data_IF_341129279281
#
_entry.id   IF_341129279281
#
_cell.length_a   1.000
_cell.length_b   1.000
_cell.length_c   1.000
_cell.angle_alpha   90.00
_cell.angle_beta   90.00
_cell.angle_gamma   90.00
#
_symmetry.space_group_name_H-M   'P 1'
#
loop_
_entity.id
_entity.type
_entity.pdbx_description
1 polymer ?
#
# COMPACT_ATOMS: atom_id res chain seq x y z
N UNK A 1 -65.43 -47.81 32.04
CA UNK A 1 -64.31 -47.91 31.64
C UNK A 1 -63.56 -46.91 31.25
N UNK A 2 -63.59 -45.93 32.28
CA UNK A 2 -62.62 -44.64 31.98
C UNK A 2 -61.79 -44.39 32.97
N UNK A 3 -61.50 -45.14 33.78
CA UNK A 3 -60.42 -45.22 35.22
C UNK A 3 -59.02 -45.88 34.84
N UNK A 4 -58.95 -46.79 33.25
CA UNK A 4 -57.38 -47.52 33.43
C UNK A 4 -56.47 -47.05 32.47
N UNK A 5 -56.70 -45.54 32.04
CA UNK A 5 -55.76 -45.44 30.70
C UNK A 5 -54.72 -43.97 31.52
N UNK A 6 -55.36 -43.79 33.02
CA UNK A 6 -54.58 -42.57 33.90
C UNK A 6 -53.47 -43.11 34.76
N UNK A 7 -53.35 -44.05 34.53
CA UNK A 7 -52.57 -44.72 35.26
C UNK A 7 -50.87 -45.31 34.45
N UNK A 8 -51.39 -45.33 33.42
CA UNK A 8 -50.25 -45.93 32.49
C UNK A 8 -49.38 -44.30 32.03
N UNK A 9 -49.97 -43.33 32.43
CA UNK A 9 -48.96 -42.67 31.67
C UNK A 9 -48.67 -41.44 32.89
N UNK A 10 -48.28 -41.88 34.23
CA UNK A 10 -47.57 -41.60 35.03
C UNK A 10 -46.53 -42.25 35.47
N UNK A 11 -46.13 -43.54 34.78
CA UNK A 11 -44.91 -44.53 35.00
C UNK A 11 -43.76 -43.59 33.82
N UNK A 12 -43.78 -43.07 32.71
CA UNK A 12 -43.27 -42.93 31.38
C UNK A 12 -42.62 -41.32 31.90
N UNK A 13 -43.08 -40.47 33.47
CA UNK A 13 -42.37 -39.03 33.35
C UNK A 13 -41.29 -39.21 34.47
N UNK A 14 -40.95 -39.69 34.94
CA UNK A 14 -40.24 -39.78 35.88
C UNK A 14 -38.73 -40.91 35.81
N UNK A 15 -38.29 -40.95 34.31
CA UNK A 15 -36.81 -41.44 34.18
C UNK A 15 -36.44 -39.70 33.51
N UNK A 16 -36.15 -38.71 34.26
CA UNK A 16 -35.20 -37.62 34.50
C UNK A 16 -34.34 -38.51 34.37
N UNK A 17 -33.38 -38.64 33.62
CA UNK A 17 -31.58 -39.20 33.44
C UNK A 17 -30.83 -38.17 34.34
N UNK A 18 -30.49 -38.48 35.20
CA UNK A 18 -29.27 -38.31 36.38
C UNK A 18 -28.36 -38.31 35.52
N UNK A 19 -27.38 -37.31 34.48
CA UNK A 19 -26.49 -37.26 33.98
C UNK A 19 -25.23 -38.01 35.36
N UNK A 20 -24.50 -38.89 35.23
CA UNK A 20 -23.71 -39.27 35.89
C UNK A 20 -22.51 -37.85 36.25
N UNK A 21 -21.97 -37.59 37.37
CA UNK A 21 -20.73 -37.30 37.35
C UNK A 21 -19.82 -37.18 36.21
N UNK A 22 -19.62 -38.56 35.37
CA UNK A 22 -19.23 -38.72 34.66
C UNK A 22 -18.82 -38.15 33.23
N UNK A 23 -20.64 -38.58 32.87
CA UNK A 23 -21.10 -37.76 31.50
C UNK A 23 -20.81 -36.35 31.74
N UNK A 24 -21.12 -35.33 32.72
CA UNK A 24 -20.32 -34.53 32.78
C UNK A 24 -19.62 -33.83 32.79
N UNK A 25 -18.05 -34.59 33.50
CA UNK A 25 -17.07 -34.46 33.14
C UNK A 25 -16.58 -34.42 30.90
N UNK A 26 -17.09 -35.37 30.98
CA UNK A 26 -16.74 -36.08 29.41
C UNK A 26 -17.47 -34.68 28.47
N UNK A 27 -18.90 -34.19 29.37
CA UNK A 27 -19.41 -33.35 28.36
C UNK A 27 -18.50 -31.70 28.17
N UNK A 28 -17.36 -31.26 29.71
CA UNK A 28 -16.92 -30.27 30.10
C UNK A 28 -15.24 -30.75 29.19
N UNK A 29 -15.14 -31.85 29.35
CA UNK A 29 -14.01 -31.98 28.59
C UNK A 29 -13.78 -32.02 26.94
N UNK A 30 -14.89 -32.16 26.25
CA UNK A 30 -15.35 -31.95 24.56
C UNK A 30 -15.72 -30.46 24.69
N UNK A 31 -16.56 -29.74 25.22
CA UNK A 31 -16.33 -28.57 25.18
C UNK A 31 -14.91 -27.64 25.47
N UNK A 32 -14.02 -28.00 26.06
CA UNK A 32 -13.16 -27.41 26.33
C UNK A 32 -11.80 -27.84 24.72
N UNK A 33 -11.94 -29.03 24.61
CA UNK A 33 -11.39 -29.73 23.05
C UNK A 33 -11.62 -28.68 22.38
N UNK A 34 -13.41 -28.86 22.05
CA UNK A 34 -14.16 -27.61 20.92
C UNK A 34 -14.07 -26.12 20.89
N UNK A 35 -13.42 -25.49 21.97
CA UNK A 35 -13.04 -24.43 21.93
C UNK A 35 -11.21 -24.42 21.57
N UNK A 36 -10.81 -25.25 22.45
CA UNK A 36 -9.10 -25.03 22.17
C UNK A 36 -9.04 -25.69 20.54
N UNK A 37 -10.42 -26.21 19.66
CA UNK A 37 -9.80 -26.31 18.62
C UNK A 37 -10.43 -25.38 17.27
N UNK A 38 -11.33 -24.93 18.44
CA UNK A 38 -11.84 -23.58 17.83
C UNK A 38 -11.12 -21.98 17.54
N UNK A 39 -10.00 -21.78 18.94
CA UNK A 39 -9.47 -20.72 18.90
C UNK A 39 -8.22 -21.50 18.15
N UNK A 40 -8.15 -22.51 17.81
CA UNK A 40 -6.71 -22.94 16.86
C UNK A 40 -7.41 -22.52 15.26
N UNK A 41 -8.25 -23.00 15.27
CA UNK A 41 -8.27 -23.13 13.96
C UNK A 41 -8.93 -21.45 13.19
N UNK A 42 -9.49 -20.65 14.41
CA UNK A 42 -9.34 -19.13 14.06
C UNK A 42 -7.88 -18.29 14.08
N UNK A 43 -6.82 -18.97 15.02
CA UNK A 43 -5.72 -18.45 15.21
C UNK A 43 -4.78 -18.64 13.67
N UNK A 44 -5.19 -19.96 12.53
CA UNK A 44 -4.74 -20.64 11.23
C UNK A 44 -5.39 -19.75 10.35
N UNK A 45 -6.62 -19.67 11.12
CA UNK A 45 -7.70 -18.43 10.01
C UNK A 45 -6.23 -17.04 9.92
N UNK A 46 -6.38 -16.57 10.73
CA UNK A 46 -5.41 -15.30 10.79
C UNK A 46 -4.15 -14.88 10.76
N UNK A 47 -3.85 -16.48 10.68
CA UNK A 47 -1.96 -17.09 9.46
C UNK A 47 -1.98 -16.75 8.80
N UNK A 48 -3.59 -17.00 7.71
CA UNK A 48 -3.49 -16.65 5.96
C UNK A 48 -3.92 -15.11 5.66
N UNK A 49 -3.03 -14.14 6.26
CA UNK A 49 -2.99 -12.73 5.32
C UNK A 49 -1.77 -13.26 4.79
N UNK A 50 -2.08 -13.22 3.35
CA UNK A 50 -1.09 -13.11 2.64
C UNK A 50 -0.61 -11.92 2.48
N UNK A 51 0.66 -11.49 3.32
CA UNK A 51 1.35 -10.51 3.20
C UNK A 51 1.41 -10.24 1.82
N UNK A 52 0.87 -9.40 0.98
CA UNK A 52 2.07 -8.96 -0.18
C UNK A 52 2.64 -7.44 0.06
N UNK A 53 3.88 -8.15 -0.11
CA UNK A 53 5.11 -7.33 0.49
C UNK A 53 6.04 -6.66 0.14
N UNK A 54 6.08 -5.95 -1.11
CA UNK A 54 6.71 -5.13 -1.54
C UNK A 54 7.64 -4.28 -1.06
N UNK A 55 9.06 -4.08 -1.42
CA UNK A 55 9.53 -2.78 -0.79
C UNK A 55 10.52 -2.26 -1.63
N UNK A 56 10.36 -0.76 -1.96
CA UNK A 56 10.97 -0.16 -2.53
C UNK A 56 12.27 0.69 -2.17
N UNK A 57 13.35 0.52 -2.63
CA UNK A 57 14.75 1.67 -2.15
C UNK A 57 15.02 2.70 -2.98
N UNK A 58 15.44 3.60 -2.29
CA UNK A 58 15.66 5.02 -3.31
C UNK A 58 17.15 5.68 -2.66
N UNK A 59 18.07 5.05 -3.62
CA UNK A 59 19.45 5.85 -3.54
C UNK A 59 20.06 7.64 -3.99
N UNK A 60 20.28 8.55 -3.32
CA UNK A 60 20.13 9.38 -4.16
C UNK A 60 21.92 9.52 -4.43
N UNK A 61 21.91 10.62 -5.88
CA UNK A 61 22.91 10.68 -6.39
C UNK A 61 24.44 10.88 -5.50
N UNK A 62 24.27 11.86 -4.43
CA UNK A 62 25.56 11.95 -3.64
C UNK A 62 25.89 11.27 -2.87
N UNK A 63 25.16 10.03 -3.13
CA UNK A 63 25.55 9.00 -2.34
C UNK A 63 26.06 7.24 -2.92
N UNK A 64 26.31 7.67 -4.45
CA UNK A 64 26.87 6.72 -5.18
C UNK A 64 27.95 7.22 -6.23
N UNK A 65 29.07 6.35 -6.26
CA UNK A 65 30.30 6.54 -6.32
C UNK A 65 30.58 7.51 -8.08
N UNK A 66 29.16 7.07 -8.70
CA UNK A 66 29.29 7.79 -10.43
C UNK A 66 27.85 8.85 -10.32
N UNK A 67 27.88 9.17 -9.22
CA UNK A 67 26.69 10.41 -9.55
C UNK A 67 25.30 10.02 -9.74
N UNK A 68 24.80 8.98 -9.75
CA UNK A 68 23.66 8.14 -10.52
C UNK A 68 23.00 7.98 -9.12
N UNK A 69 21.38 8.12 -9.59
CA UNK A 69 20.31 7.81 -8.56
C UNK A 69 20.16 6.04 -8.79
N UNK A 70 19.68 5.67 -7.89
CA UNK A 70 19.16 4.06 -8.03
C UNK A 70 17.77 4.09 -7.46
N UNK A 71 16.58 3.30 -7.98
CA UNK A 71 15.67 2.98 -7.87
C UNK A 71 15.21 1.41 -8.08
N UNK A 72 15.16 0.88 -6.94
CA UNK A 72 15.21 -0.48 -6.99
C UNK A 72 13.43 -0.80 -6.03
N UNK A 73 12.90 -2.13 -6.88
CA UNK A 73 11.73 -2.42 -6.04
C UNK A 73 11.56 -4.03 -5.88
N UNK A 74 11.39 -4.86 -4.72
CA UNK A 74 10.88 -5.90 -4.61
C UNK A 74 9.73 -6.47 -4.66
N UNK A 75 9.27 -7.25 -5.40
CA UNK A 75 7.68 -7.72 -4.94
C UNK A 75 7.83 -8.98 -4.23
N UNK A 76 6.95 -9.06 -3.28
CA UNK A 76 7.30 -10.50 -2.26
C UNK A 76 5.51 -11.18 -2.13
N UNK A 77 5.12 -11.33 -3.29
CA UNK A 77 4.29 -12.03 -3.58
C UNK A 77 4.19 -13.21 -3.68
N UNK A 78 3.27 -14.19 -3.80
CA UNK A 78 2.78 -15.46 -4.33
C UNK A 78 3.67 -16.04 -4.84
N UNK A 79 4.27 -17.15 -4.61
CA UNK A 79 5.62 -17.52 -5.52
C UNK A 79 4.85 -18.12 -6.85
N UNK A 80 3.24 -18.49 -7.01
CA UNK A 80 2.44 -18.62 -8.46
C UNK A 80 2.32 -17.22 -9.07
N UNK A 81 2.85 -16.59 -8.85
CA UNK A 81 3.00 -15.25 -9.99
C UNK A 81 4.40 -15.18 -10.98
N UNK A 82 4.05 -15.43 -11.83
CA UNK A 82 5.71 -15.22 -12.92
C UNK A 82 5.48 -13.76 -13.47
N UNK A 83 6.52 -13.53 -13.56
CA UNK A 83 6.31 -11.87 -14.18
C UNK A 83 6.90 -11.67 -15.44
N UNK A 84 6.60 -11.09 -16.26
CA UNK A 84 6.95 -10.91 -17.62
C UNK A 84 7.85 -9.38 -17.75
N UNK A 85 8.79 -8.94 -18.57
CA UNK A 85 9.22 -8.46 -19.03
C UNK A 85 9.15 -8.05 -20.65
N UNK A 86 8.81 -6.61 -20.82
CA UNK A 86 8.37 -6.16 -22.67
C UNK A 86 8.45 -5.07 -23.16
N UNK A 87 8.53 -4.68 -23.90
CA UNK A 87 8.40 -3.07 -24.36
C UNK A 87 7.41 -2.76 -25.07
N UNK A 88 6.67 -1.92 -24.67
CA UNK A 88 5.12 -1.67 -25.42
C UNK A 88 6.01 -0.34 -26.41
N UNK A 89 5.25 -0.40 -28.19
CA UNK A 89 5.86 -0.05 -28.80
C UNK A 89 4.77 1.75 -28.95
N UNK A 90 5.70 2.53 -28.92
CA UNK A 90 5.28 4.05 -29.94
C UNK A 90 4.03 3.95 -30.31
N UNK A 91 2.81 4.62 -29.69
CA UNK A 91 1.35 4.07 -30.22
C UNK A 91 1.33 2.83 -30.07
N UNK A 92 1.10 2.88 -29.00
CA UNK A 92 0.18 1.26 -28.48
C UNK A 92 -1.32 1.71 -28.14
N UNK A 93 -0.82 2.67 -27.68
CA UNK A 93 -2.24 3.49 -27.31
C UNK A 93 -2.44 4.54 -28.01
N UNK A 94 -3.46 4.84 -28.49
CA UNK A 94 -3.67 5.92 -29.95
C UNK A 94 -4.59 7.20 -29.21
N UNK A 95 -4.34 8.64 -29.20
CA UNK A 95 -5.03 9.66 -28.81
C UNK A 95 -6.80 9.59 -29.25
N UNK A 96 -6.98 9.88 -27.78
CA UNK A 96 -8.66 8.90 -27.80
C UNK A 96 -8.60 7.96 -27.58
N UNK A 97 -8.03 6.80 -27.66
CA UNK A 97 -8.32 5.53 -27.02
C UNK A 97 -8.78 5.47 -25.73
N UNK A 98 -9.49 4.27 -25.11
CA UNK A 98 -9.89 4.36 -23.78
C UNK A 98 -9.00 3.44 -23.23
N UNK A 99 -8.15 3.52 -22.29
CA UNK A 99 -8.01 2.22 -21.27
C UNK A 99 -8.94 2.01 -20.45
N UNK A 100 -9.20 1.02 -19.40
CA UNK A 100 -9.96 -0.11 -19.11
C UNK A 100 -9.01 -0.84 -18.56
N UNK A 101 -8.83 -0.90 -16.79
CA UNK A 101 -8.21 -1.25 -15.90
C UNK A 101 -8.94 -2.76 -15.34
N UNK A 102 -8.27 -3.23 -14.43
CA UNK A 102 -8.70 -4.70 -14.26
C UNK A 102 -10.21 -4.25 -12.97
N UNK A 103 -10.17 -3.43 -12.60
CA UNK A 103 -10.90 -2.79 -11.50
C UNK A 103 -11.90 -1.61 -12.42
N UNK A 104 -12.13 -1.66 -13.42
CA UNK A 104 -12.82 -0.73 -13.95
C UNK A 104 -12.76 0.94 -13.97
N UNK A 105 -11.41 1.36 -13.46
CA UNK A 105 -10.51 2.31 -13.68
C UNK A 105 -10.21 2.77 -14.89
N UNK A 106 -10.69 4.06 -15.85
CA UNK A 106 -10.87 4.27 -17.14
C UNK A 106 -9.93 5.26 -17.49
N UNK A 107 -8.92 5.54 -18.40
CA UNK A 107 -8.67 6.84 -18.79
C UNK A 107 -8.28 7.21 -20.17
N UNK A 108 -9.37 8.32 -20.66
CA UNK A 108 -8.13 8.56 -22.34
C UNK A 108 -7.41 9.28 -22.60
N UNK A 109 -6.42 8.51 -23.87
CA UNK A 109 -4.81 9.16 -23.83
C UNK A 109 -5.05 10.53 -24.33
N UNK A 110 -4.49 11.06 -24.31
CA UNK A 110 -4.54 12.67 -24.68
C UNK A 110 -3.69 12.59 -25.82
N UNK A 111 -2.63 11.96 -26.23
CA UNK A 111 -1.75 11.70 -27.23
C UNK A 111 -1.62 10.41 -27.80
N UNK A 112 -1.01 9.75 -28.44
CA UNK A 112 -0.31 8.52 -29.04
C UNK A 112 0.72 8.17 -27.51
N UNK A 113 0.34 6.72 -27.08
CA UNK A 113 1.29 6.39 -26.14
C UNK A 113 2.90 6.49 -26.59
N UNK A 114 3.88 7.43 -26.00
CA UNK A 114 5.18 6.46 -25.68
C UNK A 114 5.43 5.04 -25.58
N UNK A 115 6.70 4.71 -26.54
CA UNK A 115 7.44 3.45 -26.45
C UNK A 115 7.75 3.47 -24.47
N UNK A 116 7.83 1.98 -24.07
CA UNK A 116 8.24 1.84 -22.69
C UNK A 116 8.36 0.51 -22.51
N UNK A 117 9.52 0.14 -21.40
CA UNK A 117 9.49 -1.04 -20.89
C UNK A 117 8.84 -1.46 -19.80
N UNK A 118 8.17 -2.42 -19.63
CA UNK A 118 7.34 -2.94 -18.45
C UNK A 118 7.52 -3.97 -17.77
N UNK A 119 7.53 -4.42 -16.58
CA UNK A 119 7.06 -5.59 -16.14
C UNK A 119 5.85 -5.55 -15.72
N UNK A 120 5.34 -7.14 -15.97
CA UNK A 120 3.88 -7.12 -15.24
C UNK A 120 3.96 -8.46 -15.02
N UNK A 121 2.62 -9.11 -14.02
CA UNK A 121 2.12 -10.60 -13.94
C UNK A 121 2.08 -11.14 -15.67
N UNK A 122 2.77 -12.51 -15.01
CA UNK A 122 2.02 -13.48 -16.45
C UNK A 122 0.62 -13.44 -16.92
N UNK A 123 -0.18 -13.11 -17.78
CA UNK A 123 -1.69 -13.65 -17.92
C UNK A 123 -1.58 -14.34 -18.33
N UNK A 124 -0.49 -15.08 -19.25
CA UNK A 124 -0.82 -15.85 -20.96
C UNK A 124 -1.72 -17.28 -20.33
N UNK A 125 -1.80 -17.52 -19.06
CA UNK A 125 -3.22 -18.33 -18.76
C UNK A 125 -4.35 -17.64 -19.37
N UNK A 126 -4.52 -16.50 -19.50
CA UNK A 126 -6.08 -16.17 -20.08
C UNK A 126 -6.97 -15.55 -18.57
N UNK A 127 -6.25 -15.55 -17.35
CA UNK A 127 -6.86 -15.49 -16.31
C UNK A 127 -6.52 -14.44 -15.89
N UNK A 128 -7.11 -13.52 -15.14
CA UNK A 128 -6.23 -12.48 -14.56
C UNK A 128 -5.81 -13.16 -12.77
N UNK A 129 -4.32 -12.91 -12.51
CA UNK A 129 -3.99 -13.51 -11.37
C UNK A 129 -4.79 -12.55 -10.42
N UNK A 130 -4.88 -11.45 -10.24
CA UNK A 130 -5.62 -10.66 -9.65
C UNK A 130 -7.15 -10.82 -9.08
N UNK A 131 -8.06 -10.74 -9.85
CA UNK A 131 -9.86 -10.71 -10.24
C UNK A 131 -9.95 -12.18 -10.49
N UNK A 132 -9.16 -13.01 -10.47
CA UNK A 132 -9.42 -14.40 -10.80
C UNK A 132 -10.27 -14.64 -12.23
N UNK A 133 -10.73 -14.03 -12.76
CA UNK A 133 -11.58 -13.59 -13.92
C UNK A 133 -10.68 -14.02 -15.65
N UNK A 134 -11.73 -14.59 -16.18
CA UNK A 134 -11.45 -14.66 -17.66
C UNK A 134 -11.84 -13.37 -18.26
N UNK A 135 -11.55 -12.49 -18.64
CA UNK A 135 -11.37 -11.26 -19.57
C UNK A 135 -10.35 -10.79 -20.13
N UNK A 136 -10.09 -10.00 -20.81
CA UNK A 136 -9.11 -9.33 -22.35
C UNK A 136 -9.35 -7.90 -20.94
N UNK A 137 -8.30 -7.88 -20.08
CA UNK A 137 -7.78 -6.47 -19.75
C UNK A 137 -6.62 -6.41 -19.67
N UNK A 138 -6.26 -5.04 -19.52
CA UNK A 138 -4.59 -5.24 -19.88
C UNK A 138 -3.70 -5.45 -18.42
N UNK A 139 -2.57 -5.57 -18.99
CA UNK A 139 -1.61 -6.25 -18.20
C UNK A 139 -1.60 -5.73 -17.09
N UNK A 140 -1.26 -6.30 -15.78
CA UNK A 140 -0.85 -5.80 -14.02
C UNK A 140 0.78 -4.69 -14.45
N UNK A 141 0.80 -3.38 -15.03
CA UNK A 141 2.10 -3.24 -15.37
C UNK A 141 2.82 -2.53 -13.36
N UNK A 142 3.62 -2.49 -13.21
CA UNK A 142 3.92 -2.52 -11.86
C UNK A 142 5.18 -1.14 -11.79
N UNK A 143 6.04 -1.51 -12.86
CA UNK A 143 7.18 -0.48 -12.98
C UNK A 143 8.16 -0.83 -14.42
N UNK A 144 8.51 0.49 -15.06
CA UNK A 144 9.41 0.22 -16.21
C UNK A 144 9.16 2.05 -16.44
N UNK A 145 10.11 1.91 -17.65
CA UNK A 145 11.02 3.62 -17.78
C UNK A 145 10.10 3.62 -19.15
N UNK A 146 9.92 4.91 -19.90
CA UNK A 146 9.59 5.31 -21.04
C UNK A 146 11.06 5.90 -22.07
N UNK A 147 10.52 6.10 -23.28
CA UNK A 147 11.13 6.65 -24.37
C UNK A 147 11.68 8.12 -23.93
N UNK A 148 11.02 9.08 -23.05
CA UNK A 148 11.34 10.13 -22.57
C UNK A 148 12.58 10.14 -21.41
N UNK A 149 12.73 8.77 -20.82
CA UNK A 149 13.47 8.52 -20.03
C UNK A 149 12.84 8.96 -18.35
N UNK A 150 11.09 8.99 -18.52
CA UNK A 150 10.78 8.57 -17.28
C UNK A 150 10.20 6.87 -16.90
N UNK A 151 10.62 7.09 -15.39
CA UNK A 151 10.73 5.57 -14.87
C UNK A 151 9.29 5.92 -13.77
N UNK A 152 8.31 4.46 -13.12
CA UNK A 152 7.83 4.41 -12.64
C UNK A 152 8.12 3.17 -12.14
N UNK A 153 7.74 3.07 -10.66
CA UNK A 153 7.42 2.29 -9.74
C UNK A 153 6.01 2.89 -8.75
N UNK A 154 5.01 1.66 -8.98
CA UNK A 154 4.07 1.72 -8.09
C UNK A 154 4.00 0.79 -7.04
N UNK A 155 3.68 0.78 -5.73
CA UNK A 155 3.12 0.13 -4.84
C UNK A 155 2.46 -0.09 -4.20
N UNK A 156 1.42 -1.48 -3.90
CA UNK A 156 0.26 -1.60 -2.74
C UNK A 156 1.13 -1.89 -1.67
N UNK A 157 0.53 -1.72 -0.30
CA UNK A 157 -0.62 -1.09 -0.10
C UNK A 157 0.31 -0.50 1.32
N UNK A 158 -0.39 0.91 1.33
CA UNK A 158 -0.07 2.15 2.65
C UNK A 158 -0.82 0.70 3.23
N UNK A 159 -1.02 1.73 4.86
CA UNK A 159 -1.57 1.14 5.86
C UNK A 159 -2.19 2.12 6.86
N UNK A 160 -2.97 3.04 6.53
CA UNK A 160 -3.54 4.04 6.97
C UNK A 160 -4.76 3.88 7.94
N UNK A 161 -4.68 4.69 8.81
CA UNK A 161 -5.70 4.22 10.14
C UNK A 161 -7.05 4.57 9.43
N UNK A 162 -8.35 3.50 9.96
CA UNK A 162 -9.60 3.88 9.55
C UNK A 162 -10.33 4.87 9.58
N UNK A 163 -9.95 5.84 10.57
CA UNK A 163 -11.02 7.01 10.72
C UNK A 163 -10.39 7.88 9.59
N UNK A 164 -9.26 8.04 8.88
CA UNK A 164 -9.15 8.89 7.76
C UNK A 164 -9.89 8.00 6.80
N UNK A 165 -9.73 7.08 6.32
CA UNK A 165 -10.53 6.34 5.35
C UNK A 165 -12.17 6.09 5.26
N UNK A 166 -12.77 6.75 6.40
CA UNK A 166 -14.14 6.72 6.91
C UNK A 166 -14.37 8.07 6.48
N UNK A 167 -13.42 9.32 6.80
CA UNK A 167 -13.79 10.26 5.94
C UNK A 167 -13.68 10.83 4.46
N UNK A 168 -12.93 10.42 4.06
CA UNK A 168 -12.34 9.87 2.54
C UNK A 168 -12.69 8.77 2.29
N UNK A 169 -13.78 7.83 1.88
CA UNK A 169 -13.55 6.60 1.29
C UNK A 169 -12.81 6.47 0.13
N UNK A 170 -12.14 4.79 -0.22
CA UNK A 170 -12.18 4.83 -1.59
C UNK A 170 -12.74 4.73 -2.39
N UNK A 171 -12.81 5.37 -3.61
CA UNK A 171 -13.45 5.09 -5.26
C UNK A 171 -13.32 3.77 -5.83
N UNK A 172 -14.35 2.73 -5.64
CA UNK A 172 -15.04 1.68 -6.61
C UNK A 172 -14.18 1.82 -8.19
N UNK A 173 -14.15 2.97 -8.67
CA UNK A 173 -13.94 3.17 -10.18
C UNK A 173 -12.48 4.07 -10.05
N UNK A 174 -11.71 4.20 -9.14
CA UNK A 174 -10.67 4.81 -8.95
C UNK A 174 -9.05 4.06 -9.12
N UNK A 175 -8.09 4.98 -9.47
CA UNK A 175 -6.75 4.04 -9.87
C UNK A 175 -6.57 3.67 -8.94
N UNK A 176 -5.86 2.47 -9.75
CA UNK A 176 -5.09 1.18 -8.63
C UNK A 176 -3.70 0.77 -8.86
N UNK A 177 -2.61 0.18 -8.60
CA UNK A 177 -1.55 -0.03 -8.75
C UNK A 177 -0.86 0.01 -10.17
N UNK A 178 -2.05 -1.63 -10.26
CA UNK A 178 -1.96 -2.52 -12.06
C UNK A 178 -1.98 -0.98 -13.04
N UNK A 179 -2.58 -0.04 -12.81
CA UNK A 179 -2.93 1.04 -14.04
C UNK A 179 -2.33 2.14 -13.93
N UNK A 180 -1.41 2.78 -12.58
CA UNK A 180 -0.79 3.66 -12.75
C UNK A 180 0.64 3.65 -13.31
N UNK A 181 1.58 2.69 -13.57
CA UNK A 181 2.90 2.50 -14.64
C UNK A 181 2.14 2.88 -15.86
N UNK A 182 1.59 2.05 -16.15
CA UNK A 182 1.14 2.21 -17.94
C UNK A 182 0.01 3.80 -18.06
N UNK A 183 -0.54 4.28 -17.32
CA UNK A 183 -0.95 5.89 -18.24
C UNK A 183 0.48 6.33 -17.84
N UNK A 184 1.29 6.28 -16.82
CA UNK A 184 2.02 7.80 -16.50
C UNK A 184 3.55 7.29 -17.22
N UNK A 185 3.75 6.06 -17.86
CA UNK A 185 4.69 5.69 -18.37
C UNK A 185 4.27 6.14 -20.08
N UNK A 186 2.82 6.15 -20.70
CA UNK A 186 2.37 6.40 -21.64
C UNK A 186 1.99 7.84 -22.25
N UNK A 187 1.88 8.53 -21.02
CA UNK A 187 2.02 10.09 -21.45
C UNK A 187 3.09 11.70 -21.04
N UNK A 188 3.43 11.12 -19.43
CA UNK A 188 4.74 11.52 -19.17
C UNK A 188 5.79 11.78 -19.76
N UNK A 189 6.42 12.97 -20.34
CA UNK A 189 7.80 13.44 -20.64
C UNK A 189 8.32 14.21 -19.36
N UNK A 190 8.28 13.93 -18.53
CA UNK A 190 9.29 14.47 -16.90
C UNK A 190 8.41 13.78 -15.91
N UNK A 191 9.19 13.03 -14.82
CA UNK A 191 8.93 12.81 -13.35
C UNK A 191 7.85 14.17 -12.65
N UNK A 192 8.11 15.67 -13.22
CA UNK A 192 6.93 16.73 -12.84
C UNK A 192 5.15 16.25 -13.32
N UNK A 193 5.63 16.15 -15.09
CA UNK A 193 4.11 15.65 -15.61
C UNK A 193 3.75 14.41 -14.89
N UNK A 194 4.33 13.42 -14.37
CA UNK A 194 3.68 12.35 -14.57
C UNK A 194 3.29 11.99 -13.23
N UNK A 195 4.07 12.95 -12.12
CA UNK A 195 3.59 13.66 -10.78
C UNK A 195 1.94 14.49 -11.22
N UNK A 196 1.80 15.58 -11.99
CA UNK A 196 0.34 16.18 -11.68
C UNK A 196 -0.10 15.26 -12.64
N UNK A 197 -0.07 14.27 -13.48
CA UNK A 197 -1.08 13.29 -14.09
C UNK A 197 -1.26 12.58 -13.25
N UNK A 198 -1.20 11.98 -12.24
CA UNK A 198 -1.26 10.90 -11.10
C UNK A 198 -2.36 12.15 -9.98
N UNK A 199 -1.60 13.10 -9.92
CA UNK A 199 -2.39 13.99 -8.68
C UNK A 199 -3.71 14.22 -9.44
N UNK A 200 -3.47 14.65 -10.80
CA UNK A 200 -5.27 15.13 -11.11
C UNK A 200 -6.24 14.22 -11.34
N UNK A 201 -5.58 12.57 -11.54
CA UNK A 201 -6.33 11.69 -11.45
C UNK A 201 -7.10 11.30 -10.20
N UNK A 202 -6.51 11.83 -8.74
CA UNK A 202 -6.13 11.52 -7.60
C UNK A 202 -7.84 12.67 -7.59
N UNK A 203 -7.60 13.66 -7.84
CA UNK A 203 -8.58 14.98 -7.15
C UNK A 203 -9.90 14.60 -8.36
N UNK A 204 -10.07 13.74 -9.64
CA UNK A 204 -10.79 14.45 -10.55
C UNK A 204 -11.76 12.42 -10.25
N UNK A 205 -11.07 11.94 -10.10
CA UNK A 205 -11.52 10.18 -10.55
C UNK A 205 -11.76 9.80 -8.89
N UNK A 206 -9.79 9.81 -8.38
CA UNK A 206 -9.94 9.43 -6.87
C UNK A 206 -8.95 7.82 -6.96
N UNK A 207 -8.88 7.26 -6.34
CA UNK A 207 -7.74 5.95 -5.84
C UNK A 207 -8.98 4.72 -5.53
N UNK A 208 -9.13 4.17 -6.06
CA UNK A 208 -9.07 2.55 -5.20
C UNK A 208 -8.66 2.34 -4.30
N UNK A 209 -7.55 1.96 -4.19
CA UNK A 209 -6.50 1.80 -3.39
C UNK A 209 -5.24 2.38 -2.84
N UNK A 210 -4.61 2.53 -2.02
CA UNK A 210 -3.54 2.94 -1.09
C UNK A 210 -2.34 3.03 -1.28
N UNK A 211 -1.31 3.63 -2.03
CA UNK A 211 -0.51 3.15 -3.09
C UNK A 211 0.85 4.21 -2.05
N UNK A 212 1.92 3.63 -2.85
CA UNK A 212 3.31 4.94 -2.89
C UNK A 212 3.71 4.57 -4.15
N UNK A 213 4.37 5.57 -4.61
CA UNK A 213 4.60 5.45 -6.50
C UNK A 213 5.97 6.49 -6.62
N UNK A 214 7.03 5.75 -6.66
CA UNK A 214 8.41 6.30 -7.03
C UNK A 214 7.82 7.07 -8.73
N UNK A 215 8.34 8.34 -9.11
CA UNK A 215 8.46 8.82 -10.47
C UNK A 215 9.65 9.39 -10.91
N UNK A 216 10.43 9.10 -11.87
CA UNK A 216 11.67 9.40 -11.79
C UNK A 216 11.90 9.92 -13.24
N UNK A 217 12.64 10.95 -13.20
CA UNK A 217 13.65 11.43 -15.09
C UNK A 217 15.29 11.88 -14.27
N UNK A 218 15.62 12.00 -15.51
CA UNK A 218 17.16 12.11 -14.96
C UNK A 218 17.26 13.49 -14.22
N UNK A 219 16.73 14.52 -14.17
CA UNK A 219 16.77 15.42 -13.19
C UNK A 219 16.01 15.25 -11.82
N UNK A 220 15.24 14.94 -11.77
CA UNK A 220 14.46 15.07 -10.19
C UNK A 220 13.61 13.87 -10.26
N UNK A 221 13.14 13.04 -8.94
CA UNK A 221 12.75 11.84 -8.05
C UNK A 221 11.73 12.75 -7.37
N UNK A 222 10.06 11.61 -7.95
CA UNK A 222 9.21 12.22 -6.43
C UNK A 222 8.99 10.72 -5.99
N UNK A 223 7.89 10.97 -4.25
CA UNK A 223 7.23 9.94 -3.94
C UNK A 223 6.33 10.39 -3.75
N UNK A 224 5.42 9.29 -4.19
CA UNK A 224 3.59 9.92 -4.43
C UNK A 224 3.20 8.94 -3.31
N UNK A 225 2.62 9.57 -1.89
CA UNK A 225 1.80 8.45 -1.30
C UNK A 225 0.13 8.95 -1.61
N UNK A 226 -0.91 8.33 -1.49
CA UNK A 226 -2.24 8.40 -1.31
C UNK A 226 -2.80 7.44 0.08
N UNK A 227 -3.55 7.98 0.44
CA UNK A 227 -4.13 6.92 1.94
C UNK A 227 -5.48 6.86 1.85
N UNK A 228 -6.04 7.78 1.32
CA UNK A 228 -7.94 7.81 0.94
C UNK A 228 -7.90 8.03 -0.58
N UNK A 229 -9.24 7.94 -0.56
CA UNK A 229 -9.85 7.94 -2.18
C UNK A 229 -9.36 9.39 -2.60
N UNK A 230 -8.97 10.68 -2.35
CA UNK A 230 -9.08 11.67 -2.41
C UNK A 230 -7.57 12.42 -1.80
N UNK A 231 -6.83 11.93 -0.90
CA UNK A 231 -5.91 12.92 0.22
C UNK A 231 -4.87 11.62 -0.33
N UNK A 232 -3.88 12.75 -0.96
CA UNK A 232 -2.62 12.33 -1.02
C UNK A 232 -1.31 13.59 -0.89
N UNK A 233 0.12 13.15 -0.71
CA UNK A 233 1.08 13.62 -0.93
C UNK A 233 2.35 13.39 -1.58
N UNK A 234 3.03 14.40 -2.21
CA UNK A 234 4.06 14.12 -3.29
C UNK A 234 5.09 14.80 -2.78
N UNK A 235 6.40 14.26 -2.62
CA UNK A 235 7.81 14.99 -2.15
C UNK A 235 8.66 14.87 -3.47
N UNK A 236 9.45 15.75 -3.49
CA UNK A 236 10.71 15.62 -4.17
C UNK A 236 11.70 14.82 -3.22
N UNK A 237 12.39 14.03 -3.54
CA UNK A 237 13.52 13.69 -2.76
C UNK A 237 15.04 13.95 -3.14
N UNK A 238 15.14 14.33 -2.37
CA UNK A 238 16.95 14.79 -2.07
C UNK A 238 18.01 13.91 -2.88
N UNK A 239 18.65 14.14 -3.28
CA UNK A 239 20.13 13.44 -4.06
C UNK A 239 20.82 13.19 -2.67
N UNK A 240 20.99 13.36 -1.24
CA UNK A 240 21.57 13.34 -0.28
C UNK A 240 20.73 11.79 0.91
N UNK A 241 19.84 11.43 0.24
CA UNK A 241 19.18 10.12 0.89
C UNK A 241 18.88 9.12 0.67
N UNK A 242 18.42 8.12 1.51
CA UNK A 242 18.15 6.90 1.15
C UNK A 242 16.73 6.62 1.58
N UNK A 243 15.61 5.88 1.10
CA UNK A 243 14.39 5.57 1.43
C UNK A 243 14.22 3.91 1.20
N UNK A 244 14.02 3.49 2.20
CA UNK A 244 13.12 2.00 2.09
C UNK A 244 12.00 2.23 2.46
N UNK A 245 11.18 1.74 1.96
CA UNK A 245 9.45 1.84 1.57
C UNK A 245 8.79 0.39 1.76
N UNK A 246 8.48 -0.65 2.57
CA UNK A 246 7.98 -1.54 2.40
C UNK A 246 6.29 -1.72 3.15
N UNK A 247 5.79 -1.31 2.15
CA UNK A 247 4.82 -1.51 2.26
C UNK A 247 3.71 -0.44 3.27
N UNK A 248 4.27 0.59 3.81
CA UNK A 248 4.00 1.60 4.66
C UNK A 248 4.01 2.94 4.59
N UNK A 249 3.14 4.00 5.05
CA UNK A 249 3.80 5.03 4.72
C UNK A 249 5.10 5.91 5.02
N UNK A 250 5.68 6.60 4.32
CA UNK A 250 7.17 6.67 4.75
C UNK A 250 7.01 8.48 4.51
N UNK A 251 6.38 9.22 4.52
CA UNK A 251 5.98 11.06 4.11
C UNK A 251 6.11 11.36 5.93
N UNK A 252 6.49 11.93 6.78
CA UNK A 252 6.40 12.62 7.90
C UNK A 252 6.19 13.77 7.78
N UNK A 253 6.40 14.63 8.50
CA UNK A 253 6.24 16.10 8.68
C UNK A 253 6.80 16.87 7.53
N UNK A 254 5.54 17.49 6.79
CA UNK A 254 5.42 18.12 5.65
C UNK A 254 5.37 19.79 6.00
N UNK A 255 5.86 20.13 5.51
CA UNK A 255 5.87 22.41 5.47
C UNK A 255 5.21 22.31 3.96
N UNK A 256 3.83 22.88 3.69
CA UNK A 256 2.81 22.71 2.66
C UNK A 256 3.09 23.73 2.18
N UNK A 257 3.73 24.85 2.50
CA UNK A 257 4.68 26.06 2.07
C UNK A 257 5.59 26.43 1.13
N UNK A 258 6.23 24.76 0.97
CA UNK A 258 7.55 24.48 0.31
C UNK A 258 6.81 23.51 -0.78
N UNK A 259 6.00 24.62 -1.75
CA UNK A 259 5.36 24.14 -3.25
C UNK A 259 6.65 23.91 -3.77
N UNK A 260 7.86 23.94 -4.17
CA UNK A 260 8.72 23.05 -4.87
C UNK A 260 9.20 22.09 -4.67
N UNK A 261 8.60 21.63 -3.23
CA UNK A 261 9.53 20.24 -2.80
C UNK A 261 8.58 19.14 -2.39
N UNK A 262 7.10 19.81 -2.44
CA UNK A 262 5.89 19.44 -1.92
C UNK A 262 4.54 19.80 -2.29
N UNK A 263 3.98 18.67 -3.16
CA UNK A 263 2.28 18.93 -3.06
C UNK A 263 1.52 18.24 -2.52
N UNK A 264 0.37 18.60 -2.17
CA UNK A 264 -0.65 17.69 -1.62
C UNK A 264 -1.84 18.05 -1.94
N UNK A 265 -3.02 17.25 -1.67
CA UNK A 265 -4.16 17.30 -1.57
C UNK A 265 -4.81 18.88 -0.59
N UNK A 266 -5.70 19.19 -1.73
CA UNK A 266 -6.75 20.65 -0.67
C UNK A 266 -6.88 20.01 0.75
N UNK A 267 -7.55 18.77 0.74
CA UNK A 267 -8.20 18.50 1.64
C UNK A 267 -7.99 17.47 2.65
N UNK A 268 -6.21 17.51 2.43
CA UNK A 268 -5.52 16.47 3.16
C UNK A 268 -5.52 16.67 5.09
N UNK A 269 -4.85 17.96 5.34
CA UNK A 269 -5.79 18.74 6.62
C UNK A 269 -6.98 18.58 7.04
N UNK A 270 -8.32 18.66 6.47
CA UNK A 270 -9.39 18.63 6.65
C UNK A 270 -9.86 17.37 6.94
N UNK A 271 -9.56 16.68 6.09
CA UNK A 271 -9.60 15.09 6.69
C UNK A 271 -9.20 14.24 7.83
N UNK A 272 -7.97 14.65 8.00
CA UNK A 272 -7.17 14.09 9.04
C UNK A 272 -7.47 14.94 10.44
N UNK A 273 -8.69 15.95 10.05
CA UNK A 273 -9.21 16.88 11.21
C UNK A 273 -10.97 16.13 11.42
N UNK A 274 -11.22 16.07 10.20
CA UNK A 274 -12.82 14.75 10.57
C UNK A 274 -12.72 13.54 11.34
N UNK A 275 -11.01 12.82 10.74
CA UNK A 275 -10.94 12.00 11.22
C UNK A 275 -10.33 12.14 12.57
N UNK A 276 -10.40 12.96 13.28
CA UNK A 276 -9.66 13.34 14.83
C UNK A 276 -8.36 13.03 14.93
N UNK A 277 -7.59 12.56 14.00
CA UNK A 277 -5.71 12.01 13.74
C UNK A 277 -5.02 13.23 13.43
N UNK A 278 -5.33 14.55 13.44
CA UNK A 278 -4.69 15.53 12.80
C UNK A 278 -3.38 15.70 13.76
N UNK A 279 -2.20 15.72 13.23
CA UNK A 279 -1.03 16.01 14.26
C UNK A 279 -0.06 17.15 12.99
N UNK A 280 0.13 18.14 13.60
CA UNK A 280 0.85 18.98 12.67
C UNK A 280 0.46 21.02 13.70
N UNK A 281 0.98 21.24 12.87
CA UNK A 281 0.61 23.35 13.33
C UNK A 281 -0.14 24.12 12.28
N UNK A 282 -1.13 24.49 12.16
CA UNK A 282 -1.85 24.99 11.09
C UNK A 282 -1.83 26.28 11.02
N UNK A 283 -0.76 27.39 11.91
CA UNK A 283 -0.19 28.31 11.77
C UNK A 283 0.89 28.43 11.10
N UNK A 284 1.52 27.47 11.33
CA UNK A 284 2.76 26.92 10.28
C UNK A 284 2.82 26.55 9.04
N UNK A 285 1.13 25.89 8.78
CA UNK A 285 0.59 24.76 7.58
C UNK A 285 1.53 23.90 7.88
N UNK A 286 1.86 23.18 8.53
CA UNK A 286 2.86 21.97 8.61
C UNK A 286 1.94 20.71 8.70
N UNK A 287 2.15 19.49 8.70
CA UNK A 287 1.31 18.10 8.43
C UNK A 287 2.29 16.94 9.12
N UNK A 288 2.26 16.38 9.81
CA UNK A 288 3.15 14.92 9.72
C UNK A 288 2.15 13.70 9.48
N UNK A 289 2.29 13.72 8.34
CA UNK A 289 1.39 12.97 7.36
C UNK A 289 1.28 11.62 7.93
N UNK A 290 2.52 10.75 8.20
CA UNK A 290 2.65 9.43 8.60
C UNK A 290 2.10 9.79 10.20
N UNK A 291 1.85 10.17 11.13
CA UNK A 291 1.45 10.17 12.09
C UNK A 291 -0.19 10.78 12.09
N UNK A 292 -0.99 11.38 11.23
CA UNK A 292 -2.05 11.70 10.72
C UNK A 292 -2.92 10.48 10.18
N UNK A 293 -2.43 10.00 9.50
CA UNK A 293 -3.06 9.09 8.10
C UNK A 293 -2.56 7.57 8.66
N UNK A 294 -0.75 6.85 8.92
CA UNK A 294 -1.00 6.06 9.44
C UNK A 294 -1.06 4.90 10.39
N UNK A 295 -1.59 4.10 10.85
CA UNK A 295 -2.37 2.92 11.74
C UNK A 295 -0.75 2.45 12.14
N UNK A 296 -0.37 2.39 13.33
CA UNK A 296 0.45 2.27 13.96
C UNK A 296 0.15 1.39 15.55
N UNK A 297 -0.54 0.23 15.69
CA UNK A 297 -0.50 -1.00 16.66
C UNK A 297 0.86 -0.97 16.98
N UNK A 298 1.67 -1.02 16.79
CA UNK A 298 2.45 -1.50 17.83
C UNK A 298 3.72 -0.73 17.88
N UNK A 299 4.07 0.08 17.46
CA UNK A 299 5.16 1.64 17.34
C UNK A 299 6.45 0.20 17.11
N UNK A 300 6.42 -0.62 16.47
CA UNK A 300 7.58 -1.72 15.74
C UNK A 300 7.64 -1.79 14.58
N UNK A 301 8.52 -0.73 13.67
CA UNK A 301 8.80 -0.62 12.63
C UNK A 301 8.98 -2.14 11.82
N UNK A 302 8.55 -2.20 10.43
CA UNK A 302 9.04 -3.40 9.50
C UNK A 302 10.30 -4.01 9.60
N UNK A 303 9.99 -5.29 9.70
CA UNK A 303 11.70 -5.98 10.27
C UNK A 303 12.08 -6.05 8.66
N UNK A 304 11.38 -5.43 7.00
CA UNK A 304 12.53 -4.66 6.15
C UNK A 304 12.62 -3.72 6.21
N UNK A 305 12.21 -2.37 6.49
CA UNK A 305 13.18 -1.09 6.84
C UNK A 305 14.18 -1.44 8.12
N UNK A 306 14.16 -1.91 9.17
CA UNK A 306 15.09 -2.30 9.93
C UNK A 306 16.35 -2.92 9.15
N UNK A 307 16.43 -4.40 8.47
CA UNK A 307 17.05 -4.84 7.94
C UNK A 307 17.55 -3.76 6.61
N UNK A 308 16.65 -2.92 6.03
CA UNK A 308 17.46 -2.19 5.00
C UNK A 308 18.63 -1.17 5.93
N UNK A 309 18.00 -0.23 6.49
CA UNK A 309 18.85 0.65 7.60
C UNK A 309 19.81 0.18 8.37
N UNK A 310 19.44 -1.27 9.12
CA UNK A 310 20.85 -1.57 9.35
C UNK A 310 22.37 -1.75 7.88
N UNK A 311 21.74 -2.41 7.34
CA UNK A 311 22.85 -2.75 6.11
C UNK A 311 23.52 -1.20 5.72
N UNK A 312 22.63 -0.29 5.26
CA UNK A 312 23.43 0.89 4.67
C UNK A 312 23.78 2.10 5.83
N UNK A 313 23.80 1.79 7.17
CA UNK A 313 23.75 2.69 7.72
C UNK A 313 25.59 1.80 9.36
N UNK A 314 24.51 0.69 9.40
CA UNK A 314 25.73 -0.43 9.97
C UNK A 314 26.33 -1.29 9.01
N UNK A 315 26.75 -1.30 7.54
CA UNK A 315 27.52 -2.00 6.91
C UNK A 315 26.78 -3.70 7.28
N UNK A 316 25.59 -3.99 7.28
CA UNK A 316 24.76 -4.90 7.57
C UNK A 316 25.16 -5.87 9.13
N UNK A 317 25.70 -5.02 9.67
CA UNK A 317 25.36 -5.39 11.39
C UNK A 317 24.87 -5.07 11.96
N UNK A 318 23.91 -6.43 12.80
CA UNK A 318 22.54 -6.56 13.30
C UNK A 318 22.74 -5.50 14.94
N UNK A 319 22.69 -4.44 15.12
CA UNK A 319 22.10 -4.17 16.33
C UNK A 319 20.68 -2.83 15.60
N UNK A 320 19.35 -3.25 16.07
CA UNK A 320 18.60 -2.49 16.07
C UNK A 320 18.15 -1.35 16.89
N UNK A 321 18.72 -0.02 16.56
CA UNK A 321 18.78 0.73 17.79
C UNK A 321 16.77 0.20 17.23
N UNK A 322 16.31 1.27 18.80
CA UNK A 322 15.07 1.59 18.93
C UNK A 322 14.76 2.63 17.85
N UNK A 323 14.30 2.31 16.79
CA UNK A 323 13.78 3.39 15.28
C UNK A 323 12.61 4.16 15.92
N UNK A 324 12.36 5.29 16.16
CA UNK A 324 11.28 6.12 16.14
C UNK A 324 10.47 6.80 14.81
N UNK A 325 9.64 6.97 14.47
CA UNK A 325 9.29 7.71 13.19
C UNK A 325 9.81 8.54 12.87
N UNK A 326 10.63 9.48 13.38
CA UNK A 326 11.57 10.54 12.80
C UNK A 326 12.66 9.91 12.10
N UNK A 327 13.31 8.52 12.84
CA UNK A 327 14.52 8.26 12.25
C UNK A 327 14.35 7.59 10.62
N UNK A 328 13.10 7.37 10.41
CA UNK A 328 12.58 6.66 8.62
C UNK A 328 11.77 7.35 8.01
N UNK A 329 10.98 8.41 7.98
CA UNK A 329 9.82 9.03 7.11
C UNK A 329 10.89 10.43 6.77
N UNK A 330 10.03 10.82 5.63
CA UNK A 330 10.61 11.57 4.53
C UNK A 330 9.75 13.30 5.49
N UNK A 331 11.20 14.02 5.79
CA UNK A 331 10.58 15.16 6.27
C UNK A 331 11.06 16.15 5.06
N UNK A 332 10.37 17.62 4.55
CA UNK A 332 11.21 19.07 4.27
C UNK A 332 11.07 19.94 5.68
N UNK A 333 10.83 19.47 6.60
CA UNK A 333 10.63 20.34 7.71
C UNK A 333 12.28 19.75 8.28
N UNK A 334 13.16 20.90 8.75
CA UNK A 334 14.20 20.98 9.80
C UNK A 334 15.38 21.53 8.62
N UNK A 335 15.59 22.46 9.16
CA UNK A 335 17.06 23.37 8.44
C UNK A 335 17.08 23.49 7.14
N UNK A 336 15.51 23.17 6.10
CA UNK A 336 15.22 22.95 4.73
C UNK A 336 16.01 21.99 3.70
N UNK A 337 16.30 20.42 4.94
CA UNK A 337 17.01 19.39 4.90
C UNK A 337 15.37 18.89 4.18
N UNK A 338 15.38 17.75 3.09
CA UNK A 338 14.86 16.31 3.59
C UNK A 338 15.33 15.35 4.56
N UNK A 339 14.59 14.82 5.17
CA UNK A 339 15.95 13.93 6.34
C UNK A 339 14.89 12.07 6.09
N UNK A 340 15.37 11.32 5.27
CA UNK A 340 15.01 10.60 5.54
C UNK A 340 16.57 9.91 5.62
N UNK A 341 17.22 8.95 6.71
CA UNK A 341 18.46 8.23 6.94
C UNK A 341 19.57 8.95 6.25
N UNK A 342 20.27 9.97 6.62
CA UNK A 342 21.49 10.77 6.63
C UNK A 342 22.54 9.64 6.71
N UNK A 343 22.96 8.97 6.14
CA UNK A 343 24.39 8.16 5.67
C UNK A 343 25.67 9.42 6.05
N UNK A 344 26.28 9.62 7.05
CA UNK A 344 27.54 10.34 6.96
C UNK A 344 27.95 8.85 6.33
N UNK A 345 28.45 8.47 5.59
CA UNK A 345 29.48 8.09 4.65
C UNK A 345 30.60 8.71 4.43
#
# INVERSE_FOLDING_TARGET
>A
MYNKLITQNRAFLSAKGGSTQEGRTKMKTMKKIWFLMATMAATLLLCVISASACTMVYVGSDLTSDGSSFLARSEDFSNSYNKIAYVNQHGKYKAGSVYEGCYGFTHTFTHDSYAYTATSDDNTSGVCPDCGQTHPHTPMEEVGSNEKGVSVSAMVTLSPNGAVVNADPMEDLGICESDMATILLSEATTAKEGVELLLDIYNTVGAEEKSGVLIADQNEIWYVENFTGHTYTAIKLSSHMITINPNMGAIGLVDLDDTENVTASANLISVAEQAGTFVGDKNENTIDVFKSYCYYASGTPSGRLVSGINYFLNGGSETAATLTPEDYTISNVKDGKITALYTNI
#
